data_IF_743833058789
#
_entry.id   IF_743833058789
#
_cell.length_a   1.000
_cell.length_b   1.000
_cell.length_c   1.000
_cell.angle_alpha   90.00
_cell.angle_beta   90.00
_cell.angle_gamma   90.00
#
_symmetry.space_group_name_H-M   'P 1'
#
loop_
_entity.id
_entity.type
_entity.pdbx_description
1 polymer ?
#
# COMPACT_ATOMS: atom_id res chain seq x y z
N UNK A 1 -0.78 -0.03 20.29
CA UNK A 1 -0.13 0.80 20.32
C UNK A 1 1.58 0.21 19.00
N UNK A 2 1.77 0.16 17.71
CA UNK A 2 2.34 -0.47 17.65
C UNK A 2 3.73 0.13 16.98
N UNK A 3 3.99 1.27 17.46
CA UNK A 3 5.08 2.56 17.15
C UNK A 3 5.67 2.83 18.61
N UNK A 4 6.70 3.01 18.94
CA UNK A 4 8.23 2.88 17.55
C UNK A 4 8.74 1.39 18.04
N UNK A 5 9.25 1.38 16.88
CA UNK A 5 9.92 -0.26 16.52
C UNK A 5 11.22 -0.45 17.12
N UNK A 6 11.11 -1.30 17.80
CA UNK A 6 12.47 -1.61 18.50
C UNK A 6 13.93 -2.56 18.22
N UNK A 7 13.83 -3.10 16.74
CA UNK A 7 14.45 -3.84 16.16
C UNK A 7 13.51 -5.64 16.24
N UNK A 8 14.16 -6.36 15.49
CA UNK A 8 13.81 -7.71 15.64
C UNK A 8 13.30 -8.24 16.80
N UNK A 9 11.85 -8.16 17.38
CA UNK A 9 11.80 -9.05 18.33
C UNK A 9 10.82 -10.52 17.83
N UNK A 10 10.99 -11.01 18.66
CA UNK A 10 10.23 -12.51 18.02
C UNK A 10 8.55 -12.29 18.31
N UNK A 11 8.11 -11.42 19.18
CA UNK A 11 6.57 -11.27 19.00
C UNK A 11 6.19 -9.96 18.33
N UNK A 12 7.01 -9.22 17.97
CA UNK A 12 6.09 -7.75 17.40
C UNK A 12 5.58 -8.31 15.65
N UNK A 13 4.46 -7.53 15.42
CA UNK A 13 3.77 -7.74 13.87
C UNK A 13 3.33 -6.50 13.60
N UNK A 14 3.93 -5.92 12.61
CA UNK A 14 3.14 -4.96 11.83
C UNK A 14 1.70 -4.72 11.57
N UNK A 15 1.10 -3.45 11.90
CA UNK A 15 -0.33 -3.33 11.43
C UNK A 15 -0.28 -3.72 10.05
N UNK A 16 -1.52 -4.27 9.48
CA UNK A 16 -1.55 -4.25 8.56
C UNK A 16 -3.25 -3.64 7.98
N UNK A 17 -3.30 -3.01 6.50
CA UNK A 17 -4.85 -2.44 6.33
C UNK A 17 -5.09 -3.46 4.67
N UNK A 18 -6.29 -3.60 4.55
CA UNK A 18 -6.65 -4.50 3.53
C UNK A 18 -7.77 -3.18 2.62
N UNK A 19 -7.21 -3.72 1.78
CA UNK A 19 -8.08 -2.49 0.76
C UNK A 19 -8.99 -3.59 -0.13
N UNK A 20 -10.40 -3.30 -0.69
CA UNK A 20 -11.59 -3.70 -1.22
C UNK A 20 -12.17 -2.65 -1.98
N UNK A 21 -11.82 -2.80 -3.68
CA UNK A 21 -12.74 -2.37 -4.32
C UNK A 21 -14.11 -3.32 -4.43
N UNK A 22 -14.92 -2.41 -4.67
CA UNK A 22 -16.37 -2.94 -4.75
C UNK A 22 -16.95 -2.48 -5.63
N UNK A 23 -16.16 -0.93 -6.53
CA UNK A 23 -17.05 -1.13 -7.90
C UNK A 23 -16.13 -1.01 -9.26
N UNK A 24 -15.45 -1.90 -9.77
CA UNK A 24 -14.53 -1.86 -10.80
C UNK A 24 -15.34 -2.59 -11.93
N UNK A 25 -14.66 -2.38 -13.34
CA UNK A 25 -14.88 -3.07 -14.73
C UNK A 25 -14.12 -4.19 -14.74
N UNK A 26 -14.54 -5.17 -15.36
CA UNK A 26 -14.39 -6.79 -15.44
C UNK A 26 -13.60 -6.13 -16.82
N UNK A 27 -12.48 -7.11 -17.65
CA UNK A 27 -11.80 -6.83 -18.59
C UNK A 27 -10.81 -5.52 -18.99
N UNK A 28 -10.89 -4.81 -18.02
CA UNK A 28 -10.28 -3.04 -17.76
C UNK A 28 -8.68 -3.34 -16.94
N UNK A 29 -7.44 -2.96 -17.45
CA UNK A 29 -6.30 -2.40 -16.48
C UNK A 29 -6.76 -1.52 -15.57
N UNK A 30 -6.68 -1.18 -14.48
CA UNK A 30 -6.76 -0.14 -13.72
C UNK A 30 -5.02 -0.35 -13.06
N UNK A 31 -4.17 1.38 -13.30
CA UNK A 31 -3.46 1.54 -12.22
C UNK A 31 -3.37 2.02 -11.07
N UNK A 32 -3.36 1.40 -9.87
CA UNK A 32 -3.33 1.29 -8.88
C UNK A 32 -2.25 2.17 -8.33
N UNK A 33 -2.53 3.33 -7.13
CA UNK A 33 -1.64 3.94 -6.05
C UNK A 33 -2.16 4.31 -5.04
N UNK A 34 -1.35 3.27 -4.06
CA UNK A 34 -1.80 3.60 -2.37
C UNK A 34 -0.79 4.54 -1.78
N UNK A 35 -0.96 5.49 -1.30
CA UNK A 35 -0.36 6.66 -0.30
C UNK A 35 -0.59 6.57 0.83
N UNK A 36 0.50 6.49 1.65
CA UNK A 36 0.43 6.53 3.47
C UNK A 36 0.31 8.28 3.46
N UNK A 37 -0.45 8.67 4.02
CA UNK A 37 -0.52 10.15 4.45
C UNK A 37 -0.55 9.96 5.72
N UNK A 38 0.67 11.20 6.04
CA UNK A 38 1.50 10.98 6.92
C UNK A 38 2.26 12.71 7.43
N UNK A 39 1.99 13.36 7.96
CA UNK A 39 2.55 14.69 8.84
C UNK A 39 3.58 14.39 9.09
N UNK A 40 4.54 13.37 9.79
CA UNK A 40 5.89 13.29 9.92
C UNK A 40 7.03 12.66 8.93
N UNK A 41 6.63 11.38 7.92
CA UNK A 41 7.44 11.25 7.01
C UNK A 41 6.89 10.44 5.58
N UNK A 42 7.75 10.00 4.52
CA UNK A 42 6.83 9.64 3.88
C UNK A 42 7.08 10.92 2.89
N UNK A 43 8.32 11.06 2.07
CA UNK A 43 8.31 12.34 1.02
C UNK A 43 8.42 11.17 -0.43
N UNK A 44 7.08 11.49 -0.99
CA UNK A 44 7.09 10.76 -2.15
C UNK A 44 8.25 11.24 -2.89
N UNK A 45 9.22 10.44 -3.70
CA UNK A 45 10.03 10.59 -4.60
C UNK A 45 9.60 9.69 -5.75
N UNK A 46 9.95 10.45 -6.88
CA UNK A 46 10.24 9.97 -8.35
C UNK A 46 11.24 9.00 -8.39
N UNK A 47 12.44 9.09 -8.05
CA UNK A 47 13.50 8.25 -7.72
C UNK A 47 13.24 6.99 -7.10
N UNK A 48 12.84 6.67 -5.76
CA UNK A 48 12.11 5.80 -4.89
C UNK A 48 10.41 5.64 -4.92
N UNK A 49 10.44 4.66 -6.25
CA UNK A 49 9.00 4.33 -6.14
C UNK A 49 8.08 4.19 -5.67
N UNK A 50 8.75 3.17 -4.04
CA UNK A 50 8.15 2.48 -3.39
C UNK A 50 7.72 3.30 -1.81
N UNK A 51 9.09 4.42 -1.57
CA UNK A 51 9.05 5.55 -0.45
C UNK A 51 7.74 6.26 -0.50
N UNK A 52 6.69 5.38 0.75
CA UNK A 52 5.74 5.92 1.41
C UNK A 52 4.24 5.78 0.84
N UNK A 53 4.83 5.09 -0.79
CA UNK A 53 3.25 4.58 -1.45
C UNK A 53 3.89 2.33 -2.20
N UNK A 54 2.53 2.47 -2.97
CA UNK A 54 2.57 0.80 -3.55
C UNK A 54 2.06 1.28 -4.62
N UNK A 55 2.75 0.74 -5.66
CA UNK A 55 1.78 0.88 -7.15
C UNK A 55 1.70 -0.10 -7.85
N UNK A 56 0.51 -0.61 -8.06
CA UNK A 56 0.16 -1.91 -9.13
C UNK A 56 -0.93 -2.34 -9.99
N UNK A 57 -0.59 -2.79 -10.82
CA UNK A 57 -1.78 -2.82 -12.32
C UNK A 57 -2.77 -3.83 -11.69
N UNK A 58 -4.17 -3.64 -11.53
CA UNK A 58 -5.04 -4.32 -11.36
C UNK A 58 -5.80 -4.66 -12.68
N UNK A 59 -6.42 -6.36 -13.05
CA UNK A 59 -7.23 -6.37 -14.01
C UNK A 59 -7.48 -7.73 -13.56
N UNK A 60 -8.89 -7.66 -13.84
CA UNK A 60 -10.07 -8.59 -13.53
C UNK A 60 -10.68 -9.00 -14.76
N UNK A 61 -10.39 -10.38 -14.91
CA UNK A 61 -10.99 -11.01 -16.14
C UNK A 61 -12.67 -11.59 -15.79
N UNK A 62 -13.43 -11.63 -16.88
CA UNK A 62 -14.44 -12.05 -16.67
C UNK A 62 -14.54 -13.52 -17.22
N UNK A 63 -14.87 -14.82 -16.18
CA UNK A 63 -15.26 -15.57 -16.69
C UNK A 63 -15.83 -16.09 -18.01
#
# INVERSE_FOLDING_TARGET
MYYPYYGKRVNYSQPLVAVKFTDISFNTDFNVECKINSSTQFKISERDKFAGRVIFKLRINKA
#
